data_IF_701357517221
#
_entry.id   IF_701357517221
#
_cell.length_a   1.000
_cell.length_b   1.000
_cell.length_c   1.000
_cell.angle_alpha   90.00
_cell.angle_beta   90.00
_cell.angle_gamma   90.00
#
_symmetry.space_group_name_H-M   'P 1'
#
loop_
_entity.id
_entity.type
_entity.pdbx_description
1 polymer ?
#
# COMPACT_ATOMS: atom_id res chain seq x y z
N UNK A 1 0.24 -9.99 10.77
CA UNK A 1 0.38 -9.37 10.48
C UNK A 1 -0.72 -9.10 9.19
N UNK A 2 -1.26 -8.36 8.85
CA UNK A 2 -2.06 -7.95 7.74
C UNK A 2 -1.18 -8.44 6.25
N UNK A 3 -1.42 -9.36 4.93
CA UNK A 3 -0.40 -9.22 4.39
C UNK A 3 -0.66 -8.27 3.25
N UNK A 4 -0.51 -7.25 3.14
CA UNK A 4 -0.99 -5.69 2.66
C UNK A 4 -0.56 -5.90 0.93
N UNK A 5 0.46 -6.79 0.22
CA UNK A 5 1.09 -6.86 -0.23
C UNK A 5 0.05 -7.39 -1.86
N UNK A 6 -0.86 -8.54 -1.55
CA UNK A 6 -1.63 -9.24 -2.88
C UNK A 6 -2.63 -8.01 -2.98
N UNK A 7 -2.98 -7.25 -1.57
CA UNK A 7 -4.19 -6.10 -1.81
C UNK A 7 -3.43 -5.06 -2.68
N UNK A 8 -2.11 -4.69 -2.71
CA UNK A 8 -1.54 -3.20 -3.45
C UNK A 8 -1.34 -4.16 -4.44
N UNK A 9 -1.03 -5.08 -4.96
CA UNK A 9 -0.65 -5.81 -6.45
C UNK A 9 -1.97 -5.59 -7.41
N UNK A 10 -2.89 -6.10 -6.18
CA UNK A 10 -4.33 -6.34 -7.58
C UNK A 10 -4.82 -4.99 -7.93
N UNK A 11 -4.36 -3.55 -7.03
CA UNK A 11 -5.17 -2.48 -7.06
C UNK A 11 -4.06 -1.94 -7.84
N UNK A 12 -2.60 -2.20 -8.09
CA UNK A 12 -1.84 -1.96 -9.59
C UNK A 12 -2.41 -2.50 -10.44
N UNK A 13 -2.64 -4.02 -10.85
CA UNK A 13 -2.79 -4.33 -11.67
C UNK A 13 -4.25 -4.16 -12.09
N UNK A 14 -5.21 -3.46 -11.36
CA UNK A 14 -6.30 -2.81 -11.78
C UNK A 14 -6.29 -1.39 -12.31
N UNK A 15 -5.23 -0.69 -12.22
CA UNK A 15 -4.65 0.31 -13.04
C UNK A 15 -4.25 0.01 -14.37
N UNK A 16 -4.87 1.51 -15.56
CA UNK A 16 -4.31 1.19 -16.92
C UNK A 16 -2.94 0.57 -16.99
N UNK A 17 -2.51 -0.40 -17.71
CA UNK A 17 -0.47 -0.19 -18.05
C UNK A 17 -0.19 0.75 -18.34
N UNK A 18 -0.81 1.90 -19.25
CA UNK A 18 0.01 3.22 -19.39
C UNK A 18 -0.30 4.20 -18.07
N UNK A 19 -0.91 3.99 -17.35
CA UNK A 19 -1.20 4.73 -16.21
C UNK A 19 0.02 5.50 -15.63
N UNK A 20 -0.04 6.63 -15.62
CA UNK A 20 1.17 7.89 -15.64
C UNK A 20 1.72 7.16 -13.49
N UNK A 21 2.87 7.41 -13.77
CA UNK A 21 3.29 6.81 -12.14
C UNK A 21 2.78 7.71 -11.22
N UNK A 22 2.42 9.03 -11.61
CA UNK A 22 1.55 9.63 -10.38
C UNK A 22 0.30 9.03 -10.49
N UNK A 23 -0.57 8.27 -10.89
CA UNK A 23 -1.59 7.38 -10.46
C UNK A 23 -1.42 6.21 -9.78
N UNK A 24 0.28 5.81 -9.75
CA UNK A 24 0.04 5.07 -8.93
C UNK A 24 0.23 5.21 -7.41
N UNK A 25 1.14 6.93 -7.36
CA UNK A 25 1.45 7.41 -6.28
C UNK A 25 0.20 8.31 -5.80
N UNK A 26 -0.71 8.57 -6.68
CA UNK A 26 -2.15 8.72 -5.73
C UNK A 26 -2.90 7.40 -4.88
N UNK A 27 -2.98 6.33 -5.91
CA UNK A 27 -3.42 5.14 -5.46
C UNK A 27 -2.84 4.80 -3.66
N UNK A 28 -1.40 4.89 -3.62
CA UNK A 28 -0.51 4.51 -2.69
C UNK A 28 -0.58 5.86 -1.10
N UNK A 29 -0.80 6.97 -1.40
CA UNK A 29 -1.47 7.70 -0.79
C UNK A 29 -2.91 7.72 0.12
N UNK A 30 -3.62 7.40 -0.95
CA UNK A 30 -5.05 6.89 -0.46
C UNK A 30 -4.95 5.61 -0.21
N UNK A 31 -4.21 4.91 0.02
CA UNK A 31 -4.12 3.63 0.73
C UNK A 31 -3.47 3.79 2.22
N UNK A 32 -2.23 4.92 2.63
CA UNK A 32 -1.96 5.10 3.83
C UNK A 32 -2.73 5.75 4.35
N UNK A 33 -3.72 6.73 3.63
CA UNK A 33 -5.00 7.71 4.64
C UNK A 33 -5.91 6.72 5.04
N UNK A 34 -6.51 6.06 4.83
CA UNK A 34 -7.35 4.59 4.68
C UNK A 34 -7.05 4.22 5.86
N UNK A 35 -6.00 2.77 5.63
CA UNK A 35 -5.36 2.45 6.72
C UNK A 35 -5.00 3.06 8.26
N UNK A 36 -4.94 4.81 8.13
CA UNK A 36 -4.71 5.45 9.58
C UNK A 36 -6.04 5.59 9.90
N UNK A 37 -6.97 5.94 9.23
CA UNK A 37 -8.73 5.70 9.50
C UNK A 37 -8.77 4.77 9.90
N UNK A 38 -8.75 3.58 9.26
CA UNK A 38 -9.17 2.29 9.86
C UNK A 38 -8.33 1.92 11.39
N UNK A 39 -7.34 1.91 11.27
CA UNK A 39 -6.33 1.85 12.49
C UNK A 39 -7.22 2.36 13.86
N UNK A 40 -7.21 4.03 13.88
CA UNK A 40 -7.64 4.67 14.62
C UNK A 40 -9.41 4.39 15.01
N UNK A 41 -9.61 3.51 13.92
CA UNK A 41 -11.48 3.61 13.92
C UNK A 41 -11.30 2.56 15.16
N UNK A 42 -10.48 1.41 15.27
CA UNK A 42 -10.90 0.20 15.79
C UNK A 42 -10.80 0.18 17.68
N UNK A 43 -12.09 -0.64 18.04
CA UNK A 43 -12.54 -0.56 19.49
C UNK A 43 -12.03 -2.30 19.54
N UNK A 44 -11.15 -2.28 20.93
CA UNK A 44 -10.14 -1.21 21.44
C UNK A 44 -9.60 -0.84 20.80
N UNK A 45 -9.15 0.30 21.26
CA UNK A 45 -8.00 1.22 20.29
C UNK A 45 -6.86 0.58 20.21
N UNK A 46 -6.03 0.34 19.50
CA UNK A 46 -4.84 0.14 19.33
C UNK A 46 -3.70 0.86 19.43
N UNK A 47 -2.77 0.21 19.84
CA UNK A 47 -1.23 1.01 20.38
C UNK A 47 -0.26 1.30 19.40
N UNK A 48 0.11 2.71 19.40
CA UNK A 48 0.70 3.58 19.19
C UNK A 48 2.06 2.62 18.20
N UNK A 49 2.01 1.45 18.72
CA UNK A 49 3.43 0.57 18.46
C UNK A 49 2.62 -0.68 17.35
N UNK A 50 1.35 -0.83 17.36
CA UNK A 50 0.50 -1.72 16.92
C UNK A 50 0.38 -0.99 15.12
N UNK A 51 -0.03 0.34 15.32
CA UNK A 51 -0.34 1.22 14.09
C UNK A 51 1.10 1.51 13.55
N UNK A 52 2.28 2.07 14.23
CA UNK A 52 3.20 1.70 13.34
C UNK A 52 3.91 0.40 12.70
N UNK A 53 3.46 -0.62 13.30
CA UNK A 53 3.88 -2.26 12.69
C UNK A 53 3.19 -1.95 11.53
N UNK A 54 1.50 -1.84 11.55
CA UNK A 54 0.75 -2.18 10.01
C UNK A 54 0.92 -1.03 9.27
N UNK A 55 1.41 0.24 9.62
CA UNK A 55 2.16 1.31 8.34
C UNK A 55 3.31 0.86 8.17
N UNK A 56 4.27 -0.03 8.55
CA UNK A 56 5.64 -0.29 8.09
C UNK A 56 5.54 -1.74 7.18
N UNK A 57 3.86 -2.15 7.70
CA UNK A 57 4.28 -3.50 6.28
C UNK A 57 3.80 -3.08 5.18
N UNK A 58 2.70 -2.01 5.54
CA UNK A 58 1.57 -1.30 3.93
C UNK A 58 3.11 -0.89 3.29
N UNK A 59 3.93 -0.05 3.46
CA UNK A 59 5.18 1.10 3.56
C UNK A 59 6.11 -0.18 2.41
N UNK A 60 6.19 -1.71 3.24
CA UNK A 60 7.23 -2.80 2.06
C UNK A 60 6.27 -3.42 1.65
N UNK A 61 5.01 -3.81 1.98
CA UNK A 61 4.39 -4.36 0.01
C UNK A 61 4.79 -2.94 -1.08
N UNK A 62 4.43 -1.78 -0.42
CA UNK A 62 4.20 -0.57 -1.96
C UNK A 62 5.62 -1.21 -2.22
N UNK A 63 6.53 -0.87 -1.14
CA UNK A 63 8.18 -0.70 -2.03
C UNK A 63 8.06 -2.02 -2.96
N UNK A 64 7.66 -3.17 -2.42
CA UNK A 64 8.12 -4.61 -3.04
C UNK A 64 7.37 -4.61 -4.63
N UNK A 65 5.87 -3.87 -4.37
CA UNK A 65 5.04 -3.39 -5.58
C UNK A 65 6.20 -3.10 -7.02
N UNK A 66 6.07 -1.71 -5.89
CA UNK A 66 6.77 -0.79 -6.99
C UNK A 66 8.02 -1.23 -7.73
N UNK A 67 8.96 -2.18 -6.73
CA UNK A 67 10.14 -2.74 -7.54
C UNK A 67 10.23 -4.00 -8.52
N UNK A 68 9.13 -4.21 -8.37
CA UNK A 68 8.52 -5.46 -9.33
C UNK A 68 7.75 -4.85 -10.75
N UNK A 69 7.34 -4.04 -10.52
CA UNK A 69 6.89 -2.42 -11.90
C UNK A 69 8.14 -2.11 -12.11
N UNK A 70 8.51 -1.77 -11.58
CA UNK A 70 10.68 -0.96 -12.09
C UNK A 70 11.22 -1.90 -13.14
N UNK A 71 10.91 -3.15 -12.61
CA UNK A 71 11.60 -4.26 -13.19
C UNK A 71 11.06 -4.25 -14.71
N UNK A 72 9.67 -5.07 -14.40
CA UNK A 72 8.67 -5.24 -15.63
C UNK A 72 9.09 -4.22 -16.58
N UNK A 73 9.46 -3.11 -16.57
CA UNK A 73 9.58 -2.12 -17.56
C UNK A 73 10.15 -1.47 -18.13
N UNK A 74 11.41 -2.40 -17.38
CA UNK A 74 12.90 -2.15 -17.81
C UNK A 74 13.14 -3.81 -18.97
N UNK A 75 12.34 -4.39 -18.68
CA UNK A 75 12.49 -5.72 -19.91
C UNK A 75 11.68 -5.22 -20.97
#
# INVERSE_FOLDING_TARGET
MADYYPLIARAIAGLDPNAPGESRRALYERARAALIQQLRGVQPPLSESEITRERLALEEAVRKVESEAAQRARE
#
